data_IF_157113400862
#
_entry.id   IF_157113400862
#
_cell.length_a   1.000
_cell.length_b   1.000
_cell.length_c   1.000
_cell.angle_alpha   90.00
_cell.angle_beta   90.00
_cell.angle_gamma   90.00
#
_symmetry.space_group_name_H-M   'P 1'
#
loop_
_entity.id
_entity.type
_entity.pdbx_description
1 polymer ?
#
# COMPACT_ATOMS: atom_id res chain seq x y z
N UNK A 1 20.01 11.17 -15.71
CA UNK A 1 19.16 11.22 -16.78
C UNK A 1 18.83 9.57 -16.59
N UNK A 2 18.73 8.50 -16.90
CA UNK A 2 18.53 7.05 -16.17
C UNK A 2 18.16 6.87 -14.61
N UNK A 3 19.19 7.15 -13.72
CA UNK A 3 19.04 6.58 -12.91
C UNK A 3 17.24 7.41 -11.62
N UNK A 4 17.13 8.79 -12.24
CA UNK A 4 16.11 9.57 -12.17
C UNK A 4 14.69 8.77 -12.46
N UNK A 5 14.53 8.67 -14.04
CA UNK A 5 13.61 8.07 -14.54
C UNK A 5 13.29 6.67 -13.86
N UNK A 6 14.26 5.75 -13.65
CA UNK A 6 13.74 4.38 -12.60
C UNK A 6 13.61 4.76 -10.92
N UNK A 7 13.90 5.61 -10.63
CA UNK A 7 13.92 6.25 -9.35
C UNK A 7 12.07 7.22 -9.25
N UNK A 8 12.02 7.53 -10.27
CA UNK A 8 10.45 7.97 -10.32
C UNK A 8 9.70 6.95 -10.73
N UNK A 9 9.62 6.16 -11.96
CA UNK A 9 8.81 4.74 -11.55
C UNK A 9 8.78 3.98 -10.33
N UNK A 10 9.42 3.58 -9.69
CA UNK A 10 9.53 2.88 -8.26
C UNK A 10 8.74 4.01 -7.43
N UNK A 11 9.05 5.35 -7.42
CA UNK A 11 8.12 6.11 -6.96
C UNK A 11 6.40 6.14 -6.66
N UNK A 12 6.64 6.02 -8.24
CA UNK A 12 5.03 5.85 -8.80
C UNK A 12 4.28 4.04 -8.66
N UNK A 13 5.05 3.86 -8.56
CA UNK A 13 5.22 1.77 -8.38
C UNK A 13 4.46 2.24 -6.52
N UNK A 14 5.46 2.45 -5.95
CA UNK A 14 5.41 2.71 -4.30
C UNK A 14 3.89 3.88 -4.31
N UNK A 15 3.79 4.88 -4.69
CA UNK A 15 2.16 5.34 -4.41
C UNK A 15 1.27 4.67 -5.04
N UNK A 16 0.89 4.08 -6.04
CA UNK A 16 0.15 3.34 -6.62
C UNK A 16 -0.36 2.32 -5.38
N UNK A 17 0.37 0.75 -5.14
CA UNK A 17 0.58 0.60 -4.47
C UNK A 17 0.32 0.89 -2.67
N UNK A 18 0.26 1.94 -2.12
CA UNK A 18 0.01 2.64 -1.11
C UNK A 18 -1.43 3.07 -1.01
N UNK A 19 -1.62 3.63 -2.41
CA UNK A 19 -3.09 4.41 -2.66
C UNK A 19 -3.78 3.17 -2.98
N UNK A 20 -4.09 2.32 -3.79
CA UNK A 20 -5.01 0.66 -3.51
C UNK A 20 -4.72 0.38 -2.36
N UNK A 21 -3.70 -0.25 -1.66
CA UNK A 21 -3.70 -1.00 -0.07
C UNK A 21 -4.29 -0.13 0.73
N UNK A 22 -4.20 1.15 0.57
CA UNK A 22 -4.83 2.42 1.69
C UNK A 22 -6.40 2.53 1.11
N UNK A 23 -6.87 2.22 -0.02
CA UNK A 23 -8.33 2.09 -0.38
C UNK A 23 -8.91 0.66 0.41
N UNK A 24 -8.10 -0.22 -0.05
CA UNK A 24 -8.82 -1.63 0.19
C UNK A 24 -8.63 -1.58 1.68
N UNK A 25 -7.58 -1.36 2.27
CA UNK A 25 -7.84 -1.48 3.91
C UNK A 25 -8.65 -0.79 4.75
N UNK A 26 -8.84 0.41 4.05
CA UNK A 26 -9.93 1.49 4.71
C UNK A 26 -11.59 0.39 4.67
N UNK A 27 -11.50 0.14 3.27
CA UNK A 27 -13.24 -0.51 2.99
C UNK A 27 -13.17 -1.64 3.73
N UNK A 28 -11.92 -2.83 3.67
CA UNK A 28 -12.01 -4.14 4.43
C UNK A 28 -11.66 -3.94 6.17
N UNK A 29 -11.16 -3.36 6.59
CA UNK A 29 -11.38 -2.22 7.59
C UNK A 29 -12.50 -1.65 7.87
N UNK A 30 -13.46 -0.81 7.41
CA UNK A 30 -14.53 -0.34 7.88
C UNK A 30 -15.46 -1.27 7.60
N UNK A 31 -15.30 -2.11 6.85
CA UNK A 31 -16.59 -3.46 6.46
C UNK A 31 -16.53 -4.34 7.90
N UNK A 32 -15.02 -4.71 8.30
CA UNK A 32 -14.89 -5.63 9.82
C UNK A 32 -15.45 -4.78 10.53
N UNK A 33 -14.91 -3.51 10.82
CA UNK A 33 -15.33 -2.57 12.36
C UNK A 33 -17.23 -2.58 12.35
N UNK A 34 -17.64 -2.04 11.63
CA UNK A 34 -19.44 -2.36 11.27
C UNK A 34 -19.63 -4.13 12.04
N UNK A 35 -19.18 -4.88 11.01
CA UNK A 35 -19.56 -6.59 11.38
C UNK A 35 -19.16 -7.00 12.66
N UNK A 36 -17.74 -6.97 12.96
CA UNK A 36 -17.60 -7.61 14.60
C UNK A 36 -17.64 -6.62 15.46
N UNK A 37 -18.80 -5.56 15.55
CA UNK A 37 -19.61 -4.71 16.23
C UNK A 37 -18.83 -4.20 17.94
N UNK A 38 -17.09 -3.86 17.33
CA UNK A 38 -15.98 -3.74 17.72
C UNK A 38 -16.16 -2.39 18.70
N UNK A 39 -16.50 -1.83 20.20
CA UNK A 39 -16.46 -0.56 21.05
C UNK A 39 -15.76 -0.16 20.44
N UNK A 40 -15.76 1.69 20.44
CA UNK A 40 -14.68 2.61 20.62
C UNK A 40 -13.32 2.52 19.78
N UNK A 41 -12.28 3.16 20.34
CA UNK A 41 -11.15 3.57 19.88
C UNK A 41 -10.38 2.26 19.39
N UNK A 42 -10.34 1.41 19.71
CA UNK A 42 -9.88 -0.08 18.91
C UNK A 42 -10.39 -0.29 17.54
N UNK A 43 -11.42 0.52 16.91
CA UNK A 43 -11.68 0.09 15.64
C UNK A 43 -10.69 0.80 14.82
N UNK A 44 -10.63 2.04 15.51
CA UNK A 44 -9.67 3.00 14.59
C UNK A 44 -8.16 2.60 14.60
N UNK A 45 -7.86 1.69 15.50
CA UNK A 45 -6.71 1.33 15.75
C UNK A 45 -6.05 -0.18 14.68
N UNK A 46 -7.39 -1.11 14.30
CA UNK A 46 -7.51 -1.92 13.92
C UNK A 46 -7.75 -1.73 12.29
N UNK A 47 -8.35 -0.69 11.91
CA UNK A 47 -8.52 -0.18 10.70
C UNK A 47 -7.25 0.27 10.33
N UNK A 48 -6.54 0.95 10.84
CA UNK A 48 -4.75 1.89 10.63
C UNK A 48 -4.44 0.34 10.83
N UNK A 49 -4.30 -0.79 11.70
CA UNK A 49 -3.27 -1.68 10.93
C UNK A 49 -3.57 -2.02 10.01
N UNK A 50 -4.54 -2.81 9.41
CA UNK A 50 -4.83 -3.50 8.62
C UNK A 50 -4.39 -2.37 7.06
N UNK A 51 -4.74 -1.07 7.38
CA UNK A 51 -4.46 0.00 6.00
C UNK A 51 -2.89 -0.02 5.80
N UNK A 52 -2.27 0.10 6.89
CA UNK A 52 -0.67 0.16 7.01
C UNK A 52 -0.19 -1.00 6.73
N UNK A 53 -0.99 -2.39 6.95
CA UNK A 53 -0.04 -3.39 6.45
C UNK A 53 -0.70 -3.82 4.95
N UNK A 54 -1.95 -3.55 4.74
CA UNK A 54 -2.19 -3.79 3.23
C UNK A 54 -1.40 -2.84 2.48
N UNK A 55 -1.65 -1.28 2.45
CA UNK A 55 -0.40 -0.15 1.48
C UNK A 55 0.77 -0.43 2.08
N UNK A 56 1.73 -1.45 2.81
CA UNK A 56 2.76 -1.56 3.16
C UNK A 56 3.02 -2.71 1.85
N UNK A 57 2.15 -3.53 1.82
CA UNK A 57 2.72 -4.94 0.87
C UNK A 57 2.18 -4.69 -0.51
N UNK A 58 1.16 -3.80 -0.49
CA UNK A 58 1.07 -3.45 -2.40
C UNK A 58 2.11 -2.54 -2.43
N UNK A 59 2.63 -1.42 -1.34
CA UNK A 59 3.54 -0.37 -1.91
C UNK A 59 4.78 -1.30 -1.87
N UNK A 60 5.15 -2.15 -1.59
CA UNK A 60 6.55 -2.75 -1.51
C UNK A 60 6.46 -3.87 -2.80
N UNK A 61 5.42 -4.14 -2.98
CA UNK A 61 5.43 -5.25 -4.69
C UNK A 61 5.40 -4.92 -5.47
N UNK A 62 4.44 -3.13 -5.82
CA UNK A 62 5.08 -2.55 -6.62
C UNK A 62 6.24 -1.64 -7.05
N UNK A 63 6.55 -1.32 -5.74
CA UNK A 63 8.13 -0.84 -6.09
C UNK A 63 9.29 -1.49 -6.28
N UNK A 64 9.15 -2.71 -5.51
CA UNK A 64 10.08 -4.04 -5.95
C UNK A 64 9.81 -4.11 -7.58
N UNK A 65 8.65 -4.44 -7.73
CA UNK A 65 8.68 -5.33 -9.16
C UNK A 65 8.76 -3.73 -10.21
N UNK A 66 8.58 -2.59 -10.16
CA UNK A 66 9.59 -1.50 -11.03
C UNK A 66 10.79 -1.31 -10.43
N UNK A 67 11.40 -1.67 -9.76
CA UNK A 67 12.85 -1.86 -9.59
C UNK A 67 13.60 -2.84 -10.62
N UNK A 68 12.98 -3.83 -10.27
CA UNK A 68 13.57 -5.24 -11.05
C UNK A 68 13.40 -4.71 -12.57
N UNK A 69 12.01 -4.06 -13.44
CA UNK A 69 11.74 -3.60 -14.58
C UNK A 69 12.82 -2.61 -15.04
N UNK A 70 13.37 -2.07 -14.41
CA UNK A 70 14.61 -1.14 -14.39
C UNK A 70 15.56 -1.44 -14.36
N UNK A 71 16.25 -2.63 -13.34
CA UNK A 71 16.90 -2.99 -13.17
C UNK A 71 17.54 -4.10 -14.55
N UNK A 72 17.02 -4.55 -15.39
CA UNK A 72 16.93 -5.34 -16.00
C UNK A 72 17.68 -4.92 -17.86
N UNK A 73 17.58 -3.50 -17.74
CA UNK A 73 17.40 -2.87 -19.03
C UNK A 73 19.31 -1.59 -18.79
N UNK A 74 20.04 -2.52 -18.17
CA UNK A 74 21.44 -2.43 -18.11
C UNK A 74 22.16 -4.03 -18.67
#
# INVERSE_FOLDING_TARGET
MARDSCLTRVGAGVALGGAIGGAVGAVFGTYDAIRCKVPGLLKVRHIGQTTIASAGIFGLFLGAGSLIHCGKSY
#
